data_IF_872200736696
#
_entry.id   IF_872200736696
#
_cell.length_a   1.000
_cell.length_b   1.000
_cell.length_c   1.000
_cell.angle_alpha   90.00
_cell.angle_beta   90.00
_cell.angle_gamma   90.00
#
_symmetry.space_group_name_H-M   'P 1'
#
loop_
_entity.id
_entity.type
_entity.pdbx_description
1 polymer ?
#
# COMPACT_ATOMS: atom_id res chain seq x y z
N UNK A 1 -37.48 -61.73 33.43
CA UNK A 1 -37.90 -61.45 32.14
C UNK A 1 -37.15 -60.36 31.89
N UNK A 2 -35.54 -60.67 30.95
CA UNK A 2 -35.17 -59.28 30.79
C UNK A 2 -35.10 -58.67 29.36
N UNK A 3 -35.19 -57.32 29.30
CA UNK A 3 -34.28 -56.21 28.54
C UNK A 3 -34.57 -56.56 26.93
N UNK A 4 -35.12 -55.39 26.25
CA UNK A 4 -34.49 -55.12 24.62
C UNK A 4 -35.09 -53.84 24.07
N UNK A 5 -34.68 -52.79 24.34
CA UNK A 5 -35.02 -51.50 23.67
C UNK A 5 -33.53 -50.22 23.44
N UNK A 6 -32.94 -50.51 24.37
CA UNK A 6 -31.81 -49.25 24.72
C UNK A 6 -30.88 -48.94 23.61
N UNK A 7 -30.76 -49.74 22.77
CA UNK A 7 -29.15 -49.68 21.82
C UNK A 7 -29.08 -48.84 20.63
N UNK A 8 -30.35 -48.74 20.10
CA UNK A 8 -31.21 -48.52 18.53
C UNK A 8 -30.65 -47.22 18.35
N UNK A 9 -31.25 -46.53 19.27
CA UNK A 9 -31.33 -44.70 19.54
C UNK A 9 -29.59 -44.22 19.66
N UNK A 10 -28.70 -44.61 20.49
CA UNK A 10 -27.07 -44.38 20.24
C UNK A 10 -26.55 -44.79 18.97
N UNK A 11 -26.73 -45.67 18.28
CA UNK A 11 -26.25 -46.10 17.29
C UNK A 11 -26.32 -45.08 16.18
N UNK A 12 -27.84 -44.71 16.15
CA UNK A 12 -28.44 -43.81 14.89
C UNK A 12 -27.72 -42.70 14.99
N UNK A 13 -27.76 -42.04 16.45
CA UNK A 13 -26.86 -40.31 16.72
C UNK A 13 -25.69 -40.53 16.22
N UNK A 14 -24.89 -41.83 16.32
CA UNK A 14 -23.63 -41.65 16.08
C UNK A 14 -23.32 -41.49 14.97
N UNK A 15 -24.08 -42.41 13.78
CA UNK A 15 -24.17 -41.91 12.79
C UNK A 15 -24.01 -41.34 11.97
N UNK A 16 -25.15 -40.19 12.76
CA UNK A 16 -25.80 -39.23 11.91
C UNK A 16 -24.90 -37.53 12.47
N UNK A 17 -23.84 -37.97 13.28
CA UNK A 17 -23.08 -37.05 13.83
C UNK A 17 -21.80 -37.85 12.82
N UNK A 18 -21.40 -38.33 12.50
CA UNK A 18 -20.61 -39.10 11.70
C UNK A 18 -20.86 -38.13 10.49
N UNK A 19 -22.12 -38.49 9.99
CA UNK A 19 -22.26 -37.44 8.87
C UNK A 19 -22.06 -36.22 8.37
N UNK A 20 -22.85 -35.80 9.44
CA UNK A 20 -22.86 -34.16 9.55
C UNK A 20 -21.45 -33.52 9.81
N UNK A 21 -20.32 -34.20 10.45
CA UNK A 21 -18.68 -33.99 10.57
C UNK A 21 -17.93 -34.23 9.10
N UNK A 22 -18.64 -35.36 8.46
CA UNK A 22 -18.09 -35.60 7.12
C UNK A 22 -18.64 -34.67 6.26
N UNK A 23 -20.15 -34.05 6.33
CA UNK A 23 -20.44 -32.92 5.32
C UNK A 23 -19.86 -31.99 5.80
N UNK A 24 -19.38 -31.06 7.08
CA UNK A 24 -18.70 -29.71 7.67
C UNK A 24 -17.32 -30.24 7.27
N UNK A 25 -16.63 -31.36 7.12
CA UNK A 25 -15.14 -31.94 6.74
C UNK A 25 -15.39 -31.47 5.17
N UNK A 26 -16.22 -32.12 4.26
CA UNK A 26 -15.86 -31.46 2.74
C UNK A 26 -16.59 -30.29 2.10
N UNK A 27 -17.40 -29.25 3.26
CA UNK A 27 -17.95 -27.78 2.99
C UNK A 27 -16.37 -27.07 3.29
N UNK A 28 -15.90 -27.30 4.08
CA UNK A 28 -14.83 -26.51 4.36
C UNK A 28 -13.43 -27.05 2.91
N UNK A 29 -13.49 -28.25 2.92
CA UNK A 29 -12.37 -28.41 1.81
C UNK A 29 -12.97 -27.75 0.53
N UNK A 30 -14.17 -27.93 0.03
CA UNK A 30 -14.54 -27.36 -1.11
C UNK A 30 -14.64 -25.68 -0.92
N UNK A 31 -14.89 -24.80 0.27
CA UNK A 31 -14.50 -23.20 0.56
C UNK A 31 -12.76 -23.59 0.20
N UNK A 32 -12.06 -24.09 0.62
CA UNK A 32 -10.26 -23.57 0.72
C UNK A 32 -10.18 -24.06 -0.40
N UNK A 33 -10.66 -25.22 -1.35
CA UNK A 33 -10.15 -25.53 -2.63
C UNK A 33 -10.65 -23.96 -3.78
N UNK A 34 -11.70 -23.90 -3.34
CA UNK A 34 -12.69 -22.13 -3.69
C UNK A 34 -11.73 -20.99 -3.97
N UNK A 35 -11.20 -20.97 -2.67
CA UNK A 35 -10.39 -19.64 -2.74
C UNK A 35 -8.88 -19.97 -3.00
N UNK A 36 -8.43 -21.05 -3.32
CA UNK A 36 -7.30 -21.37 -4.29
C UNK A 36 -7.18 -21.54 -5.69
N UNK A 37 -8.90 -21.58 -6.16
CA UNK A 37 -9.02 -21.77 -7.59
C UNK A 37 -9.28 -20.69 -8.67
N UNK A 38 -8.08 -21.28 -9.30
CA UNK A 38 -7.62 -19.68 -10.54
C UNK A 38 -9.27 -19.83 -11.22
N UNK A 39 -9.59 -17.97 -11.82
CA UNK A 39 -10.53 -18.03 -12.81
C UNK A 39 -11.27 -19.02 -13.34
N UNK A 40 -10.51 -19.82 -14.21
CA UNK A 40 -10.28 -20.52 -15.39
C UNK A 40 -11.38 -22.35 -14.31
N UNK A 41 -11.19 -22.39 -12.94
CA UNK A 41 -11.46 -23.58 -12.23
C UNK A 41 -13.03 -22.93 -11.61
N UNK A 42 -13.13 -21.80 -11.53
CA UNK A 42 -14.57 -21.61 -11.28
C UNK A 42 -15.47 -21.59 -12.58
N UNK A 43 -15.07 -20.53 -13.55
CA UNK A 43 -15.59 -21.57 -15.49
C UNK A 43 -16.04 -22.47 -15.44
N UNK A 44 -15.23 -23.87 -15.07
CA UNK A 44 -15.26 -25.38 -14.86
C UNK A 44 -16.59 -25.34 -14.31
N UNK A 45 -16.25 -24.94 -12.83
CA UNK A 45 -17.65 -25.01 -11.83
C UNK A 45 -18.66 -25.01 -12.04
N UNK A 46 -19.17 -23.41 -12.63
CA UNK A 46 -19.96 -23.16 -13.42
C UNK A 46 -20.70 -23.96 -14.47
N UNK A 47 -19.62 -24.05 -15.52
CA UNK A 47 -19.76 -24.81 -16.83
C UNK A 47 -20.31 -26.66 -16.26
N UNK A 48 -20.17 -26.93 -15.36
CA UNK A 48 -20.41 -28.21 -14.80
C UNK A 48 -21.71 -28.01 -13.92
N UNK A 49 -21.97 -27.16 -12.92
CA UNK A 49 -23.20 -26.79 -12.42
C UNK A 49 -24.95 -26.42 -13.32
N UNK A 50 -23.95 -25.80 -14.14
CA UNK A 50 -25.27 -25.47 -16.01
C UNK A 50 -25.72 -26.67 -16.30
N UNK A 51 -24.64 -27.54 -16.76
CA UNK A 51 -24.62 -28.78 -17.05
C UNK A 51 -25.88 -29.74 -16.17
N UNK A 52 -25.44 -29.68 -15.37
CA UNK A 52 -25.87 -30.72 -14.32
C UNK A 52 -27.70 -29.94 -14.60
N UNK A 53 -27.67 -28.87 -13.79
CA UNK A 53 -28.76 -28.11 -14.14
C UNK A 53 -29.80 -28.71 -14.87
N UNK A 54 -29.17 -28.63 -16.46
CA UNK A 54 -29.90 -29.01 -17.38
C UNK A 54 -29.92 -30.08 -17.50
N UNK A 55 -29.09 -31.21 -17.00
CA UNK A 55 -29.12 -32.44 -18.11
C UNK A 55 -30.20 -33.74 -16.74
N UNK A 56 -30.53 -32.79 -15.21
CA UNK A 56 -30.93 -33.87 -14.49
C UNK A 56 -32.36 -33.21 -14.02
N UNK A 57 -33.29 -34.37 -13.57
CA UNK A 57 -34.93 -34.01 -13.77
C UNK A 57 -34.59 -33.08 -12.06
N UNK A 58 -33.86 -32.93 -11.14
CA UNK A 58 -33.74 -32.37 -9.89
C UNK A 58 -33.03 -30.92 -10.55
N UNK A 59 -32.19 -30.78 -10.86
CA UNK A 59 -31.57 -29.72 -11.60
C UNK A 59 -32.52 -28.87 -11.96
N UNK A 60 -33.58 -29.53 -12.88
CA UNK A 60 -34.34 -28.73 -13.67
C UNK A 60 -35.53 -27.69 -12.54
N UNK A 61 -36.17 -29.01 -11.94
CA UNK A 61 -36.82 -28.48 -10.49
C UNK A 61 -36.09 -27.25 -9.89
N UNK A 62 -34.89 -27.42 -9.28
CA UNK A 62 -34.11 -26.07 -9.15
C UNK A 62 -34.24 -24.94 -9.94
N UNK A 63 -34.09 -25.11 -10.21
CA UNK A 63 -34.27 -23.73 -12.08
C UNK A 63 -35.71 -23.23 -11.84
N UNK A 64 -36.66 -23.73 -11.96
CA UNK A 64 -37.82 -23.64 -11.96
C UNK A 64 -38.45 -22.69 -10.36
N UNK A 65 -37.57 -23.28 -9.52
CA UNK A 65 -38.36 -23.16 -8.47
C UNK A 65 -37.23 -21.23 -8.11
N UNK A 66 -35.85 -21.35 -8.73
CA UNK A 66 -35.55 -19.96 -8.20
C UNK A 66 -35.97 -19.07 -9.19
N UNK A 67 -36.25 -19.74 -10.51
CA UNK A 67 -37.24 -19.06 -11.20
C UNK A 67 -38.48 -18.30 -10.93
N UNK A 68 -39.45 -19.12 -10.72
CA UNK A 68 -40.14 -18.27 -9.46
C UNK A 68 -39.70 -17.43 -8.33
N UNK A 69 -39.05 -17.44 -7.77
CA UNK A 69 -37.88 -16.90 -7.06
C UNK A 69 -38.10 -15.89 -7.38
N UNK A 70 -37.01 -15.34 -8.12
CA UNK A 70 -37.03 -14.39 -9.45
C UNK A 70 -37.83 -13.81 -10.22
N UNK A 71 -39.00 -14.21 -10.75
CA UNK A 71 -40.05 -13.82 -10.79
C UNK A 71 -41.34 -12.74 -10.15
N UNK A 72 -40.89 -13.54 -8.63
CA UNK A 72 -41.53 -12.74 -7.56
C UNK A 72 -41.00 -11.53 -7.04
N UNK A 73 -39.85 -11.45 -7.16
CA UNK A 73 -38.87 -9.74 -6.78
C UNK A 73 -39.72 -9.17 -7.22
N UNK A 74 -40.33 -8.86 -8.84
CA UNK A 74 -40.71 -7.88 -9.15
C UNK A 74 -42.09 -7.00 -8.50
N UNK A 75 -42.98 -7.85 -7.77
CA UNK A 75 -43.99 -8.06 -6.75
C UNK A 75 -43.21 -7.58 -5.37
N UNK A 76 -41.52 -6.93 -4.91
CA UNK A 76 -41.37 -6.44 -3.62
C UNK A 76 -40.44 -5.46 -4.01
N UNK A 77 -40.23 -5.01 -4.92
CA UNK A 77 -39.40 -4.19 -5.43
C UNK A 77 -38.78 -2.97 -4.21
N UNK A 78 -39.68 -2.77 -3.20
CA UNK A 78 -39.08 -1.79 -2.05
C UNK A 78 -38.49 -2.68 -1.10
N UNK A 79 -38.75 -3.83 -0.62
CA UNK A 79 -37.81 -4.42 0.43
C UNK A 79 -36.96 -5.34 -0.77
N UNK A 80 -36.86 -5.82 -1.53
CA UNK A 80 -35.43 -6.43 -2.25
C UNK A 80 -34.41 -5.15 -2.78
N UNK A 81 -34.99 -3.90 -2.89
CA UNK A 81 -33.52 -2.94 -3.20
C UNK A 81 -33.47 -2.91 -1.94
N UNK A 82 -33.57 -2.31 -1.29
CA UNK A 82 -33.40 -2.24 0.61
C UNK A 82 -32.24 -3.33 0.39
N UNK A 83 -32.34 -4.73 0.98
CA UNK A 83 -31.33 -5.20 0.63
C UNK A 83 -30.14 -5.12 -0.11
N UNK A 84 -30.51 -5.19 -2.00
CA UNK A 84 -29.39 -5.01 -2.40
C UNK A 84 -28.40 -3.72 -2.12
N UNK A 85 -28.94 -2.73 -1.68
CA UNK A 85 -28.47 -1.49 -1.56
C UNK A 85 -27.53 -1.68 -0.44
N UNK A 86 -28.27 -2.17 0.46
CA UNK A 86 -28.01 -1.91 2.06
C UNK A 86 -26.59 -3.15 1.87
N UNK A 87 -26.21 -4.55 1.04
CA UNK A 87 -25.37 -5.45 0.80
C UNK A 87 -24.04 -4.43 -0.03
N UNK A 88 -24.82 -4.05 -0.91
CA UNK A 88 -23.80 -2.95 -1.96
C UNK A 88 -23.03 -2.19 -0.86
N UNK A 89 -23.61 -1.61 -0.23
CA UNK A 89 -23.37 -0.47 0.74
C UNK A 89 -22.42 -0.83 1.76
N UNK A 90 -22.34 -1.94 2.58
CA UNK A 90 -21.30 -2.63 3.08
C UNK A 90 -20.21 -2.80 2.41
N UNK A 91 -20.59 -3.61 1.41
CA UNK A 91 -19.04 -4.12 0.36
C UNK A 91 -18.57 -2.92 -0.20
N UNK A 92 -19.26 -1.85 -0.56
CA UNK A 92 -18.44 -0.73 -1.20
C UNK A 92 -17.25 0.27 -0.10
N UNK A 93 -17.96 0.15 1.17
CA UNK A 93 -17.24 0.63 2.51
C UNK A 93 -15.80 -0.47 2.47
N UNK A 94 -16.51 -1.71 2.77
CA UNK A 94 -14.94 -2.64 2.84
C UNK A 94 -13.92 -2.55 1.89
N UNK A 95 -14.45 -2.41 0.64
CA UNK A 95 -13.50 -2.20 -0.90
C UNK A 95 -12.83 -1.01 -0.46
N UNK A 96 -13.48 0.14 -0.62
CA UNK A 96 -13.00 1.41 -0.35
C UNK A 96 -11.92 1.27 0.81
N UNK A 97 -11.88 0.78 1.64
CA UNK A 97 -11.10 0.86 3.18
C UNK A 97 -9.70 -0.14 2.73
N UNK A 98 -9.88 -1.57 1.87
CA UNK A 98 -8.94 -2.44 1.41
C UNK A 98 -8.01 -1.80 0.19
N UNK A 99 -8.50 -1.29 -0.46
CA UNK A 99 -8.45 -0.17 -1.46
C UNK A 99 -7.25 1.09 -1.20
N UNK A 100 -7.84 1.57 -0.32
CA UNK A 100 -7.17 2.68 0.74
C UNK A 100 -5.96 2.01 1.50
N UNK A 101 -5.95 0.99 2.12
CA UNK A 101 -4.80 0.05 2.96
C UNK A 101 -3.49 0.10 1.50
N UNK A 102 -4.29 -0.81 0.45
CA UNK A 102 -3.49 -1.14 -0.77
C UNK A 102 -2.74 0.20 -0.89
N UNK A 103 -3.55 1.08 -1.13
CA UNK A 103 -2.73 2.39 -2.06
C UNK A 103 -1.44 3.04 -1.05
N UNK A 104 -1.67 2.54 0.01
CA UNK A 104 -0.44 3.77 1.50
C UNK A 104 0.07 2.58 1.45
N UNK A 105 0.08 0.76 1.24
CA UNK A 105 1.59 0.67 1.44
C UNK A 105 1.76 0.48 0.12
N UNK A 106 1.67 0.59 -1.13
CA UNK A 106 1.90 0.79 -2.53
C UNK A 106 3.00 2.20 -2.58
N UNK A 107 2.31 3.11 -1.57
CA UNK A 107 3.20 4.53 -1.89
C UNK A 107 3.99 4.38 -0.91
N UNK A 108 4.46 3.14 0.03
CA UNK A 108 5.44 3.43 1.27
C UNK A 108 6.55 2.55 0.38
N UNK A 109 5.95 1.46 -0.06
CA UNK A 109 7.07 0.28 -0.47
C UNK A 109 7.67 1.06 -1.56
N UNK A 110 7.15 1.95 -2.57
CA UNK A 110 7.75 2.90 -3.54
C UNK A 110 8.66 3.65 -3.17
N UNK A 111 8.83 3.88 -1.76
CA UNK A 111 9.76 5.26 -1.29
C UNK A 111 10.83 4.79 -0.31
N UNK A 112 10.51 3.24 -0.13
CA UNK A 112 11.47 2.49 0.46
C UNK A 112 12.66 1.45 -0.34
N UNK A 113 13.78 1.59 0.17
CA UNK A 113 14.73 1.13 -0.20
C UNK A 113 15.29 -0.03 0.70
N UNK A 114 15.36 -1.80 0.27
CA UNK A 114 15.90 -2.64 1.50
C UNK A 114 17.57 -2.42 1.53
N UNK A 115 18.36 -1.73 0.77
CA UNK A 115 19.72 -1.30 0.86
C UNK A 115 19.96 -0.06 1.66
N UNK A 116 19.12 0.51 1.67
CA UNK A 116 19.56 1.84 2.36
C UNK A 116 18.62 1.69 4.02
N UNK A 117 19.59 2.27 4.76
CA UNK A 117 19.00 2.49 6.37
C UNK A 117 18.72 4.35 6.63
N UNK A 118 18.05 4.47 7.47
CA UNK A 118 17.84 5.72 8.22
C UNK A 118 18.12 5.59 9.80
N UNK A 119 19.72 6.24 9.93
CA UNK A 119 19.96 6.06 10.97
C UNK A 119 19.43 8.10 11.75
N UNK A 120 18.57 7.47 12.99
CA UNK A 120 18.28 8.50 14.03
C UNK A 120 18.78 8.72 15.57
N UNK A 121 18.65 9.50 15.92
CA UNK A 121 19.09 9.74 17.36
C UNK A 121 18.20 8.95 17.99
N UNK A 122 18.64 7.86 19.19
CA UNK A 122 17.68 7.54 20.25
C UNK A 122 16.69 8.44 20.74
N UNK A 123 15.59 7.94 20.77
CA UNK A 123 14.81 8.64 21.10
C UNK A 123 14.04 9.56 20.34
N UNK A 124 14.65 9.29 18.81
CA UNK A 124 13.60 10.09 18.02
C UNK A 124 12.77 9.01 17.09
N UNK A 125 11.58 9.39 16.13
CA UNK A 125 10.68 8.61 15.55
C UNK A 125 10.60 9.27 14.00
N UNK A 126 11.45 10.64 14.37
CA UNK A 126 11.32 11.15 13.21
C UNK A 126 12.27 11.86 12.63
N UNK A 127 12.88 12.10 11.22
CA UNK A 127 14.03 12.94 10.66
C UNK A 127 13.73 14.16 11.57
N UNK A 128 13.19 14.93 11.24
CA UNK A 128 12.74 16.53 11.68
C UNK A 128 13.17 16.61 13.38
N UNK A 129 12.93 15.90 13.95
CA UNK A 129 13.69 15.40 15.67
C UNK A 129 14.54 15.15 16.20
N UNK A 130 15.99 14.36 15.15
CA UNK A 130 17.04 13.98 14.85
C UNK A 130 18.02 14.75 15.32
N UNK A 131 18.57 15.01 15.99
CA UNK A 131 19.97 15.82 16.18
C UNK A 131 21.47 14.15 16.33
N UNK A 132 22.01 14.65 15.10
CA UNK A 132 23.07 13.65 15.02
C UNK A 132 24.14 14.58 14.99
N UNK A 133 25.38 14.69 16.08
CA UNK A 133 26.14 15.81 15.46
C UNK A 133 27.37 15.59 14.41
N UNK A 134 27.96 16.57 13.98
CA UNK A 134 28.74 15.96 12.90
C UNK A 134 30.14 15.57 13.32
N UNK A 135 30.26 15.61 14.39
CA UNK A 135 31.24 15.06 15.32
C UNK A 135 31.13 13.02 15.47
N UNK A 136 30.06 12.69 15.46
CA UNK A 136 29.79 11.68 15.61
C UNK A 136 29.47 10.88 14.10
N UNK A 137 29.33 11.47 12.73
CA UNK A 137 29.13 10.57 11.45
C UNK A 137 30.54 9.80 11.28
N UNK A 138 31.80 10.11 11.63
CA UNK A 138 32.91 9.24 11.47
C UNK A 138 33.15 7.98 11.89
N UNK A 139 32.19 8.27 13.51
CA UNK A 139 31.96 7.16 14.19
C UNK A 139 30.96 6.13 13.55
N UNK A 140 29.60 6.91 13.18
CA UNK A 140 28.68 5.92 11.91
C UNK A 140 29.12 5.02 11.03
N UNK A 141 30.22 6.13 10.41
CA UNK A 141 31.01 5.67 8.81
C UNK A 141 31.63 4.17 9.46
N UNK A 142 31.98 3.69 10.48
CA UNK A 142 32.55 2.38 10.39
C UNK A 142 31.49 1.24 11.00
N UNK A 143 30.42 1.55 11.14
CA UNK A 143 29.67 0.58 11.19
C UNK A 143 30.01 -0.77 10.55
N UNK A 144 29.56 -2.07 11.11
CA UNK A 144 29.61 -2.95 10.25
C UNK A 144 28.07 -2.86 9.05
N UNK A 145 28.18 -3.18 8.15
CA UNK A 145 27.14 -3.19 6.78
C UNK A 145 27.18 -1.78 5.96
N UNK A 146 27.85 -1.17 6.41
CA UNK A 146 27.95 0.29 5.16
C UNK A 146 28.53 -0.33 4.40
N UNK A 147 28.14 0.01 3.11
CA UNK A 147 28.91 -0.23 1.43
C UNK A 147 29.98 0.81 1.75
N UNK A 148 30.71 0.46 0.46
CA UNK A 148 31.86 1.35 0.43
C UNK A 148 32.16 1.09 -1.20
N UNK A 149 32.28 2.91 -1.54
CA UNK A 149 32.80 3.17 -3.00
C UNK A 149 34.04 1.97 -3.60
N UNK A 150 34.01 2.41 -4.88
CA UNK A 150 35.47 2.03 -5.62
C UNK A 150 37.04 2.84 -4.39
N UNK A 151 36.42 3.90 -4.36
CA UNK A 151 37.85 4.62 -3.76
C UNK A 151 37.99 3.96 -2.37
N UNK A 152 37.07 3.08 -1.71
CA UNK A 152 36.86 2.59 -0.39
C UNK A 152 36.26 3.58 0.65
N UNK A 153 35.69 4.56 0.17
CA UNK A 153 35.08 5.18 1.27
C UNK A 153 33.43 4.96 1.47
N UNK A 154 33.46 5.02 2.84
CA UNK A 154 32.09 4.56 2.85
C UNK A 154 30.73 5.36 1.88
N UNK A 155 29.83 4.91 1.85
CA UNK A 155 28.62 5.31 1.27
C UNK A 155 27.66 5.33 2.49
N UNK A 156 27.68 7.16 2.77
CA UNK A 156 27.01 7.55 4.33
C UNK A 156 26.74 8.98 3.60
N UNK A 157 25.23 9.60 3.76
CA UNK A 157 25.06 10.77 3.62
C UNK A 157 24.77 11.28 4.81
N UNK A 158 25.57 12.34 5.44
CA UNK A 158 25.47 12.94 6.58
C UNK A 158 23.83 14.31 6.27
N UNK A 159 22.84 13.74 6.16
CA UNK A 159 21.50 14.80 5.44
C UNK A 159 20.80 15.35 6.84
N UNK A 160 20.67 16.80 6.67
CA UNK A 160 20.05 17.58 7.98
C UNK A 160 18.35 18.06 6.88
N UNK A 161 17.20 17.74 7.92
CA UNK A 161 15.94 18.00 7.14
C UNK A 161 15.61 18.70 8.13
N UNK A 162 15.01 20.05 7.27
CA UNK A 162 14.40 21.22 8.11
C UNK A 162 13.00 21.75 7.51
N UNK A 163 12.31 22.25 7.50
CA UNK A 163 11.26 22.69 6.96
C UNK A 163 10.70 24.29 7.43
N UNK A 164 10.76 24.87 5.39
CA UNK A 164 10.78 26.11 5.49
C UNK A 164 9.32 26.35 4.96
N UNK A 165 9.02 27.62 5.30
CA UNK A 165 8.01 28.38 4.19
C UNK A 165 8.09 29.01 3.02
N UNK A 166 6.96 28.58 2.16
CA UNK A 166 7.32 28.68 0.58
C UNK A 166 6.00 29.17 0.55
N UNK A 167 5.66 30.06 -0.86
CA UNK A 167 4.71 30.45 -0.98
C UNK A 167 4.26 29.29 -2.30
N UNK A 168 2.61 29.49 -1.75
CA UNK A 168 1.90 28.40 -2.76
C UNK A 168 1.76 28.67 -4.24
N UNK A 169 1.84 28.13 -5.49
CA UNK A 169 1.50 28.76 -6.72
C UNK A 169 -0.37 28.84 -6.41
N UNK A 170 -1.12 28.51 -6.14
CA UNK A 170 -2.58 27.80 -6.65
C UNK A 170 -3.15 29.46 -5.66
N UNK A 171 -2.55 29.90 -4.26
CA UNK A 171 -3.46 30.60 -3.70
C UNK A 171 -2.48 31.72 -2.99
N UNK A 172 -1.31 31.54 -3.27
CA UNK A 172 -0.31 32.38 -2.18
C UNK A 172 -0.12 32.48 -0.89
N UNK A 173 -0.88 31.37 -0.36
CA UNK A 173 -0.83 30.76 1.27
C UNK A 173 0.85 30.58 1.47
N UNK A 174 1.03 30.85 2.69
CA UNK A 174 2.47 30.03 3.25
C UNK A 174 2.13 28.66 3.81
N UNK A 175 3.03 28.00 2.56
CA UNK A 175 3.05 26.43 2.93
C UNK A 175 4.43 26.14 3.25
N UNK A 176 4.49 24.63 4.14
CA UNK A 176 5.76 24.19 4.71
C UNK A 176 5.80 23.14 3.47
N UNK A 177 7.47 23.22 3.33
CA UNK A 177 8.18 22.54 2.45
C UNK A 177 9.44 21.66 2.89
N UNK A 178 9.76 20.92 2.56
CA UNK A 178 10.88 20.41 3.23
C UNK A 178 12.01 20.78 2.25
N UNK A 179 13.21 21.16 3.36
CA UNK A 179 14.62 21.50 3.20
C UNK A 179 15.57 20.76 3.32
N UNK A 180 16.23 20.42 2.59
CA UNK A 180 17.34 19.03 3.40
C UNK A 180 18.73 19.59 2.57
N UNK A 181 19.57 19.53 3.72
CA UNK A 181 21.03 19.51 3.41
C UNK A 181 21.49 18.42 3.31
N UNK A 182 22.06 18.04 2.00
CA UNK A 182 22.95 17.18 1.65
C UNK A 182 24.25 17.13 1.32
N UNK A 183 25.32 15.50 1.42
CA UNK A 183 26.62 15.67 1.64
C UNK A 183 26.69 15.37 -0.12
N UNK A 184 27.81 15.07 -0.81
CA UNK A 184 28.03 14.79 -2.14
C UNK A 184 27.76 13.30 -2.10
N UNK A 185 28.04 12.31 -1.13
CA UNK A 185 27.43 10.87 -1.02
C UNK A 185 26.03 10.78 -1.21
N UNK A 186 25.25 11.56 -0.67
CA UNK A 186 24.01 11.54 -0.78
C UNK A 186 22.87 11.20 -2.20
N UNK A 187 24.09 11.62 -3.52
CA UNK A 187 23.63 11.00 -4.54
C UNK A 187 24.17 9.34 -4.90
N UNK A 188 24.76 8.85 -4.58
CA UNK A 188 25.72 7.41 -4.41
C UNK A 188 24.15 6.79 -3.37
N UNK A 189 23.75 7.28 -2.38
CA UNK A 189 23.38 6.72 -1.26
C UNK A 189 21.97 6.98 -2.22
N UNK A 190 21.12 7.82 -2.64
CA UNK A 190 19.79 7.94 -3.49
C UNK A 190 19.69 7.68 -4.20
N UNK A 191 20.18 6.23 -5.22
CA UNK A 191 20.24 6.23 -6.35
C UNK A 191 18.89 6.57 -7.28
N UNK A 192 17.68 7.01 -6.55
CA UNK A 192 17.09 7.18 -8.06
C UNK A 192 16.91 8.56 -8.55
N UNK A 193 17.58 9.23 -7.89
CA UNK A 193 17.86 10.99 -7.95
C UNK A 193 18.07 10.81 -9.52
N UNK A 194 17.55 11.55 -10.18
CA UNK A 194 18.00 11.98 -11.80
C UNK A 194 17.86 13.22 -12.31
N UNK A 195 18.87 14.24 -12.50
CA UNK A 195 18.86 15.95 -12.41
C UNK A 195 18.16 15.52 -13.90
N UNK A 196 17.06 16.41 -13.90
CA UNK A 196 16.52 17.10 -15.52
C UNK A 196 17.10 17.53 -15.76
N UNK A 197 17.43 19.13 -15.10
CA UNK A 197 18.03 20.32 -15.53
C UNK A 197 19.14 20.96 -15.08
N UNK A 198 19.58 21.88 -15.63
CA UNK A 198 21.09 22.15 -14.57
C UNK A 198 21.80 21.04 -14.00
N UNK A 199 22.55 21.43 -12.77
CA UNK A 199 23.41 20.91 -11.95
C UNK A 199 23.44 20.58 -10.62
N UNK A 200 23.71 19.33 -10.27
CA UNK A 200 23.60 18.89 -8.38
C UNK A 200 24.74 20.35 -8.01
N UNK A 201 24.01 20.63 -6.07
CA UNK A 201 24.51 21.79 -5.91
C UNK A 201 25.90 21.58 -5.34
N UNK A 202 27.09 22.49 -5.84
CA UNK A 202 28.82 22.74 -4.83
C UNK A 202 28.33 22.38 -3.78
N UNK A 203 29.54 21.90 -3.16
CA UNK A 203 29.75 21.55 -1.60
C UNK A 203 29.83 22.96 -1.06
N UNK A 204 29.05 23.45 -0.24
CA UNK A 204 30.06 24.69 0.76
C UNK A 204 29.41 26.18 -0.19
N UNK A 205 28.77 25.79 -1.29
CA UNK A 205 27.79 27.07 -1.81
C UNK A 205 25.96 27.11 -1.63
N UNK A 206 25.82 28.89 -1.67
CA UNK A 206 24.18 28.69 -1.07
C UNK A 206 23.51 28.15 -2.30
N UNK A 207 23.73 27.07 -3.32
CA UNK A 207 23.43 26.07 -4.18
C UNK A 207 21.96 25.51 -3.75
N UNK A 208 20.95 25.33 -4.15
CA UNK A 208 19.54 23.86 -4.24
C UNK A 208 19.25 23.60 -5.78
N UNK A 209 18.77 22.36 -4.99
CA UNK A 209 17.71 21.98 -6.77
C UNK A 209 16.83 21.33 -6.04
N UNK A 210 15.42 21.59 -7.01
CA UNK A 210 14.35 21.36 -6.46
C UNK A 210 13.56 19.96 -7.00
N UNK A 211 12.68 19.40 -6.32
CA UNK A 211 12.28 18.19 -7.11
C UNK A 211 11.17 18.83 -8.10
N UNK A 212 10.92 18.48 -9.20
CA UNK A 212 10.20 18.76 -10.45
C UNK A 212 8.19 18.59 -9.60
N UNK A 213 8.18 18.20 -8.06
CA UNK A 213 6.64 18.32 -7.75
C UNK A 213 6.36 19.70 -7.00
N UNK A 214 7.80 20.02 -6.59
CA UNK A 214 7.63 21.14 -5.68
C UNK A 214 8.06 22.42 -6.79
N UNK A 215 8.40 22.14 -7.92
CA UNK A 215 8.72 23.39 -8.77
C UNK A 215 6.97 23.51 -9.14
N UNK A 216 6.14 22.71 -9.63
CA UNK A 216 5.07 22.84 -9.90
C UNK A 216 3.62 23.54 -9.07
N UNK A 217 4.63 22.98 -7.52
CA UNK A 217 3.50 23.46 -6.74
C UNK A 217 3.39 24.92 -5.98
N UNK A 218 5.20 25.49 -5.98
CA UNK A 218 5.49 26.79 -5.55
C UNK A 218 6.24 27.75 -6.33
N UNK A 219 6.00 29.19 -5.72
CA UNK A 219 6.72 30.27 -6.66
C UNK A 219 7.93 29.88 -6.34
N UNK A 220 9.17 30.50 -7.47
CA UNK A 220 10.53 31.31 -7.23
C UNK A 220 11.10 30.05 -7.33
N UNK A 221 10.78 28.54 -7.77
CA UNK A 221 11.52 27.17 -7.51
C UNK A 221 11.98 27.32 -8.88
N UNK A 222 12.36 27.75 -9.80
CA UNK A 222 12.73 27.42 -11.68
C UNK A 222 14.08 27.76 -11.36
N UNK A 223 14.41 26.78 -12.52
CA UNK A 223 16.25 27.04 -12.59
C UNK A 223 16.78 27.90 -13.17
N UNK A 224 18.02 28.74 -12.21
CA UNK A 224 18.35 29.85 -11.84
C UNK A 224 17.65 31.16 -11.66
N UNK A 225 16.80 30.89 -10.78
CA UNK A 225 15.82 31.94 -9.73
C UNK A 225 17.08 31.56 -8.13
N UNK A 226 16.43 32.76 -7.60
CA UNK A 226 16.97 32.83 -6.58
C UNK A 226 16.07 33.27 -5.42
N UNK A 227 16.27 32.73 -4.03
CA UNK A 227 15.22 32.55 -3.03
C UNK A 227 15.81 33.05 -1.83
N UNK A 228 14.88 33.78 -0.62
CA UNK A 228 15.91 33.83 0.45
C UNK A 228 15.03 33.05 1.42
N UNK A 229 15.89 32.32 2.03
CA UNK A 229 15.56 31.10 3.29
C UNK A 229 16.21 31.92 4.44
N UNK A 230 15.53 32.13 5.34
CA UNK A 230 15.73 32.72 6.46
C UNK A 230 16.44 34.12 6.24
N UNK A 231 17.54 34.55 6.06
CA UNK A 231 18.32 35.52 6.13
C UNK A 231 19.42 35.36 5.31
N UNK A 232 19.11 34.52 4.30
CA UNK A 232 20.14 33.68 3.24
C UNK A 232 19.89 33.97 1.69
N UNK A 233 20.34 34.28 0.85
CA UNK A 233 19.82 33.86 0.01
C UNK A 233 20.39 32.76 -1.19
N UNK A 234 19.77 32.41 -1.55
CA UNK A 234 19.90 30.57 -2.27
C UNK A 234 19.37 30.73 -4.06
N UNK A 235 20.18 30.04 -4.32
CA UNK A 235 20.37 30.25 -5.93
C UNK A 235 20.02 28.52 -6.59
N UNK A 236 18.87 28.37 -6.99
CA UNK A 236 18.49 27.43 -7.98
C UNK A 236 18.95 27.09 -8.81
N UNK A 237 20.36 25.56 -8.66
CA UNK A 237 21.26 25.42 -9.95
C UNK A 237 20.62 24.10 -10.90
N UNK A 238 19.15 23.63 -10.57
CA UNK A 238 18.80 22.90 -11.25
C UNK A 238 17.44 21.93 -10.60
N UNK A 239 17.09 20.87 -11.40
CA UNK A 239 15.82 20.19 -11.37
C UNK A 239 15.97 18.90 -10.68
N UNK A 240 15.53 17.64 -9.87
CA UNK A 240 15.33 16.50 -10.15
C UNK A 240 14.20 15.50 -9.93
N UNK A 241 14.18 14.78 -10.50
CA UNK A 241 12.79 13.52 -10.01
C UNK A 241 13.19 12.43 -9.70
N UNK A 242 12.74 11.93 -8.98
CA UNK A 242 13.12 10.58 -8.12
C UNK A 242 11.57 9.57 -8.77
N UNK A 243 11.07 10.15 -9.19
CA UNK A 243 9.44 9.28 -9.08
C UNK A 243 8.17 8.78 -7.88
N UNK A 244 8.92 9.63 -7.07
CA UNK A 244 8.65 8.89 -5.62
C UNK A 244 8.12 10.20 -4.82
N UNK A 245 7.94 9.80 -3.19
CA UNK A 245 7.23 11.00 -2.75
C UNK A 245 8.53 12.08 -2.45
N UNK A 246 9.82 11.93 -2.01
CA UNK A 246 10.64 12.80 -2.34
C UNK A 246 10.49 14.13 -3.44
N UNK A 247 10.08 13.85 -4.43
CA UNK A 247 10.13 15.08 -5.21
C UNK A 247 8.80 16.17 -5.36
N UNK A 248 8.37 16.07 -4.04
CA UNK A 248 7.24 17.10 -3.79
C UNK A 248 7.76 17.89 -2.50
#
# INVERSE_FOLDING_TARGET
>A
MPWRGGEDTTMKRLLSLMKSLLTLAVLLLAIGAWIVLPWQGALIVVALLAAWLLATRTGRLALEATRIGIASLPQRWGASSVIVIGIAGVVAVLVAMLAMGEGFEATLDAAGNDESAIVLRSGSKVESNSNIERSLVPMLATLPGIERDAEGHPLLSAEVSQVVSLPSRADGSDTNVQFRGIGPAAFLVRGNVRILEGRAPGTGMRELIVGRGAQAQFRGLEVGNTLMLGNQQWSVVGSFATGDAYES
#
